data_IF_772492104892
#
_entry.id   IF_772492104892
#
_cell.length_a   1.000
_cell.length_b   1.000
_cell.length_c   1.000
_cell.angle_alpha   90.00
_cell.angle_beta   90.00
_cell.angle_gamma   90.00
#
_symmetry.space_group_name_H-M   'P 1'
#
loop_
_entity.id
_entity.type
_entity.pdbx_description
1 polymer ?
#
# COMPACT_ATOMS: atom_id res chain seq x y z
N UNK A 1 0.57 -15.19 22.86
CA UNK A 1 -0.10 -15.12 22.00
C UNK A 1 -1.31 -14.21 22.25
N UNK A 2 -1.05 -12.86 22.40
CA UNK A 2 -2.51 -12.14 22.61
C UNK A 2 -2.97 -12.01 20.70
N UNK A 3 -3.78 -12.85 20.30
CA UNK A 3 -5.06 -12.51 19.35
C UNK A 3 -5.86 -11.51 20.18
N UNK A 4 -6.21 -9.85 19.74
CA UNK A 4 -6.43 -9.16 19.93
C UNK A 4 -8.40 -9.88 19.54
N UNK A 5 -9.16 -11.09 19.77
CA UNK A 5 -10.17 -12.12 19.28
C UNK A 5 -11.47 -11.24 18.68
N UNK A 6 -11.38 -9.67 18.82
CA UNK A 6 -12.21 -8.90 18.71
C UNK A 6 -12.59 -8.29 17.48
N UNK A 7 -11.24 -8.39 17.00
CA UNK A 7 -10.28 -7.70 15.75
C UNK A 7 -9.67 -8.11 15.00
N UNK A 8 -10.38 -9.19 14.10
CA UNK A 8 -9.14 -9.85 13.82
C UNK A 8 -9.23 -9.73 11.81
N UNK A 9 -8.48 -8.52 11.84
CA UNK A 9 -8.34 -8.20 10.19
C UNK A 9 -8.07 -9.49 9.20
N UNK A 10 -8.91 -8.90 7.88
CA UNK A 10 -9.00 -10.11 6.47
C UNK A 10 -7.57 -9.91 6.47
N UNK A 11 -6.16 -10.96 5.69
CA UNK A 11 -5.45 -10.08 5.28
C UNK A 11 -5.26 -10.54 3.61
N UNK A 12 -5.46 -9.53 3.03
CA UNK A 12 -5.29 -10.12 1.43
C UNK A 12 -3.68 -9.59 0.98
N UNK A 13 -3.40 -10.25 0.01
CA UNK A 13 -1.67 -10.02 -0.78
C UNK A 13 -2.03 -8.88 -1.43
N UNK A 14 -1.68 -7.86 -1.24
CA UNK A 14 -1.89 -6.35 -2.97
C UNK A 14 0.03 -6.30 -3.04
N UNK A 15 0.83 -7.44 -3.22
CA UNK A 15 2.07 -6.99 -3.75
C UNK A 15 2.17 -6.13 -5.22
N UNK A 16 2.98 -5.26 -5.20
CA UNK A 16 2.99 -4.91 -6.18
C UNK A 16 4.03 -3.19 -6.01
N UNK A 17 3.71 -2.74 -4.86
CA UNK A 17 5.09 -1.44 -4.28
C UNK A 17 6.26 -2.13 -4.06
N UNK A 18 6.48 -3.67 -3.46
CA UNK A 18 7.11 -4.37 -3.17
C UNK A 18 6.45 -5.82 -3.19
N UNK A 19 6.97 -7.13 -2.85
CA UNK A 19 6.78 -8.29 -3.78
C UNK A 19 6.14 -8.90 -1.94
N UNK A 20 6.12 -8.47 -1.10
CA UNK A 20 5.50 -8.71 0.21
C UNK A 20 4.52 -7.66 1.25
N UNK A 21 4.17 -6.73 -0.14
CA UNK A 21 3.23 -5.94 0.36
C UNK A 21 1.85 -6.74 0.48
N UNK A 22 0.71 -6.51 1.69
CA UNK A 22 -0.16 -7.07 2.20
C UNK A 22 -1.65 -5.78 2.65
N UNK A 23 -2.74 -6.22 2.19
CA UNK A 23 -3.40 -5.19 2.83
C UNK A 23 -4.30 -6.09 4.26
N UNK A 24 -4.59 -5.04 5.30
CA UNK A 24 -5.37 -5.86 6.40
C UNK A 24 -6.95 -4.90 6.36
N UNK A 25 -8.05 -5.93 5.97
CA UNK A 25 -9.43 -5.63 6.03
C UNK A 25 -10.11 -6.05 7.45
N UNK A 26 -11.01 -4.53 8.22
CA UNK A 26 -11.27 -4.96 9.14
C UNK A 26 -13.26 -4.82 8.33
N UNK A 27 -13.23 -6.27 8.40
CA UNK A 27 -14.97 -5.81 8.12
C UNK A 27 -16.29 -5.12 8.76
N UNK A 28 -16.34 -5.58 10.10
CA UNK A 28 -16.99 -5.13 11.11
C UNK A 28 -16.95 -3.88 11.31
N UNK A 29 -15.62 -2.60 10.79
CA UNK A 29 -15.45 -1.53 11.11
C UNK A 29 -15.70 -0.29 9.95
N UNK A 30 -15.78 -1.70 8.69
CA UNK A 30 -15.60 -1.37 7.05
C UNK A 30 -13.98 -0.29 6.93
N UNK A 31 -12.77 -1.04 7.63
CA UNK A 31 -11.60 -0.28 7.66
C UNK A 31 -10.49 -0.87 6.66
N UNK A 32 -9.80 -0.59 6.17
CA UNK A 32 -9.03 -0.94 5.03
C UNK A 32 -7.64 -0.32 5.07
N UNK A 33 -6.43 -0.73 5.64
CA UNK A 33 -4.86 -0.38 5.87
C UNK A 33 -4.20 -1.41 4.67
N UNK A 34 -3.69 -0.46 3.55
CA UNK A 34 -3.44 -0.07 2.45
C UNK A 34 -1.88 -0.28 2.33
N UNK A 35 -1.56 -0.06 3.53
CA UNK A 35 0.10 0.09 3.30
C UNK A 35 0.42 1.34 1.93
N UNK A 36 1.87 1.04 1.13
CA UNK A 36 1.95 1.34 0.18
C UNK A 36 1.06 1.16 -1.85
N UNK A 37 0.31 -0.20 -1.20
CA UNK A 37 -0.48 -0.50 -2.72
C UNK A 37 -1.52 0.75 -2.82
N UNK A 38 -2.15 1.52 -2.11
CA UNK A 38 -3.16 2.44 -2.52
C UNK A 38 -2.93 3.53 -1.83
N UNK A 39 -2.78 4.81 -1.99
CA UNK A 39 -2.61 5.68 -1.02
C UNK A 39 -4.12 7.28 -1.42
N UNK A 40 -4.30 7.97 -1.06
CA UNK A 40 -4.48 8.70 -1.01
C UNK A 40 -4.81 9.77 -2.59
N UNK A 41 -4.85 9.54 -3.46
CA UNK A 41 -5.62 10.08 -4.68
C UNK A 41 -3.82 9.76 -4.94
N UNK A 42 -3.70 8.08 -5.18
CA UNK A 42 -2.39 7.95 -5.73
C UNK A 42 -2.08 6.54 -5.28
N UNK A 43 -0.53 5.84 -5.76
CA UNK A 43 -0.42 4.53 -5.35
C UNK A 43 1.23 4.97 -5.22
N UNK A 44 2.24 4.24 -4.27
CA UNK A 44 3.72 3.29 -3.87
C UNK A 44 4.25 3.48 -5.35
N UNK A 45 5.87 3.27 -5.02
CA UNK A 45 6.35 3.36 -6.51
C UNK A 45 6.63 2.02 -6.49
N UNK A 46 6.64 1.82 -7.86
CA UNK A 46 6.79 0.43 -8.37
C UNK A 46 8.32 -0.02 -8.71
N UNK A 47 9.20 0.70 -8.80
CA UNK A 47 10.67 0.65 -9.39
C UNK A 47 11.47 0.20 -8.67
N UNK A 48 11.40 -0.28 -7.32
CA UNK A 48 12.40 -0.38 -6.35
C UNK A 48 11.93 -2.30 -5.67
N UNK A 49 12.06 -2.66 -4.93
CA UNK A 49 11.77 -3.68 -3.82
C UNK A 49 11.28 -4.87 -4.38
N UNK A 50 11.55 -5.31 -5.64
CA UNK A 50 10.58 -6.14 -6.43
C UNK A 50 9.55 -5.24 -6.87
N UNK A 51 9.30 -4.36 -7.22
CA UNK A 51 7.82 -3.82 -7.19
C UNK A 51 7.79 -4.24 -9.12
N UNK A 52 6.54 -4.08 -9.14
CA UNK A 52 5.89 -4.57 -10.80
C UNK A 52 4.35 -3.74 -10.80
N UNK A 53 4.66 -3.00 -11.72
CA UNK A 53 3.21 -1.81 -11.85
C UNK A 53 1.56 -2.73 -12.79
N UNK A 54 2.10 -3.79 -13.39
CA UNK A 54 1.19 -4.61 -13.14
C UNK A 54 0.59 -5.23 -11.94
N UNK A 55 1.13 -6.04 -11.33
CA UNK A 55 1.49 -6.65 -10.46
C UNK A 55 0.13 -5.70 -9.34
N UNK A 56 0.91 -4.16 -9.23
CA UNK A 56 0.21 -3.32 -8.54
C UNK A 56 -1.09 -3.01 -8.58
N UNK A 57 -1.46 -2.81 -10.10
CA UNK A 57 -2.66 -2.49 -10.78
C UNK A 57 -3.82 -3.68 -10.66
N UNK A 58 -3.06 -4.92 -10.40
CA UNK A 58 -4.23 -6.00 -10.57
C UNK A 58 -4.40 -6.01 -9.35
N UNK A 59 -3.46 -6.17 -7.94
CA UNK A 59 -3.89 -6.60 -6.60
C UNK A 59 -4.60 -5.34 -6.16
N UNK A 60 -4.61 -3.67 -6.46
CA UNK A 60 -5.57 -2.88 -6.46
C UNK A 60 -6.91 -3.48 -6.59
N UNK A 61 -7.24 -3.41 -7.92
CA UNK A 61 -8.28 -4.33 -8.77
C UNK A 61 -8.95 -4.97 -8.43
N UNK A 62 -8.49 -6.44 -7.68
CA UNK A 62 -9.09 -7.53 -7.68
C UNK A 62 -9.32 -7.29 -5.85
N UNK A 63 -8.17 -7.01 -5.08
CA UNK A 63 -8.31 -7.20 -3.73
C UNK A 63 -8.71 -5.69 -2.93
N UNK A 64 -8.48 -4.77 -3.11
CA UNK A 64 -9.20 -3.31 -2.67
C UNK A 64 -10.51 -2.89 -3.10
N UNK A 65 -10.40 -2.76 -4.72
CA UNK A 65 -11.82 -2.35 -5.44
C UNK A 65 -12.79 -2.95 -5.56
N UNK A 66 -12.54 -4.48 -5.23
CA UNK A 66 -14.36 -5.10 -4.70
C UNK A 66 -14.69 -5.15 -3.69
N UNK A 67 -13.71 -4.37 -2.36
CA UNK A 67 -14.34 -4.36 -1.46
C UNK A 67 -15.62 -2.72 -1.43
N UNK A 68 -16.58 -2.96 -0.01
CA UNK A 68 -17.61 -2.03 -0.15
C UNK A 68 -17.20 -0.77 -0.13
N UNK A 69 -17.93 0.25 -1.10
CA UNK A 69 -17.24 1.81 -1.75
C UNK A 69 -17.03 3.06 -0.43
N UNK A 70 -18.05 2.34 1.00
CA UNK A 70 -17.74 3.40 1.94
C UNK A 70 -16.97 3.02 2.92
N UNK A 71 -16.44 2.11 2.56
CA UNK A 71 -14.94 1.49 3.08
C UNK A 71 -13.40 2.23 3.06
N UNK A 72 -13.46 3.00 4.36
CA UNK A 72 -12.63 3.62 4.99
C UNK A 72 -10.87 3.08 4.62
N UNK A 73 -10.36 3.99 3.93
CA UNK A 73 -8.91 3.65 3.19
C UNK A 73 -7.96 4.42 3.80
N UNK A 74 -7.07 3.62 4.86
CA UNK A 74 -5.79 4.26 5.57
C UNK A 74 -4.45 3.76 4.81
N UNK A 75 -3.94 4.56 4.21
CA UNK A 75 -2.66 4.17 3.89
C UNK A 75 -1.23 4.25 4.57
N UNK A 76 -0.26 3.73 3.91
CA UNK A 76 1.03 4.20 5.45
C UNK A 76 1.67 5.72 5.46
N UNK A 77 1.28 5.83 4.15
CA UNK A 77 1.98 7.41 3.93
C UNK A 77 0.82 8.67 3.26
N UNK A 78 0.68 9.14 3.53
CA UNK A 78 0.47 10.70 2.71
C UNK A 78 0.97 11.88 2.97
N UNK A 79 1.52 12.55 2.20
CA UNK A 79 2.16 13.87 1.13
C UNK A 79 1.41 15.09 1.35
N UNK A 80 -0.03 15.42 1.79
CA UNK A 80 -0.92 16.41 1.40
C UNK A 80 -1.31 16.68 2.52
N UNK A 81 -1.23 15.97 3.62
CA UNK A 81 -2.04 15.88 5.06
C UNK A 81 -3.35 15.54 5.09
N UNK A 82 -3.63 14.45 4.46
CA UNK A 82 -4.92 13.46 4.52
C UNK A 82 -5.16 12.20 5.24
N UNK A 83 -5.85 12.24 6.21
CA UNK A 83 -5.81 11.14 6.82
C UNK A 83 -6.77 9.98 6.78
N UNK A 84 -7.55 9.86 5.69
CA UNK A 84 -8.13 8.75 5.11
C UNK A 84 -8.66 8.91 3.39
N UNK A 85 -9.13 8.17 3.00
CA UNK A 85 -10.00 8.29 1.79
C UNK A 85 -11.16 7.13 2.14
N UNK A 86 -12.05 6.78 1.03
CA UNK A 86 -12.73 5.68 0.78
C UNK A 86 -12.44 4.92 -0.74
N UNK A 87 -13.07 3.23 -0.31
CA UNK A 87 -13.16 3.01 -1.87
C UNK A 87 -13.35 3.15 -2.83
N UNK A 88 -14.95 4.40 -2.57
CA UNK A 88 -15.88 4.52 -3.86
C UNK A 88 -14.63 5.64 -4.17
N UNK A 89 -14.31 6.66 -3.72
CA UNK A 89 -13.30 7.50 -4.03
C UNK A 89 -12.28 7.36 -4.63
N UNK A 90 -11.60 6.65 -4.09
CA UNK A 90 -10.52 6.15 -5.00
C UNK A 90 -10.60 5.75 -6.24
N UNK A 91 -11.73 4.64 -6.20
CA UNK A 91 -12.35 4.21 -7.49
C UNK A 91 -12.68 5.27 -8.37
N UNK A 92 -13.39 6.64 -8.00
CA UNK A 92 -14.06 7.56 -9.02
C UNK A 92 -12.67 8.44 -9.34
N UNK A 93 -11.90 8.71 -8.35
CA UNK A 93 -10.75 9.92 -8.56
C UNK A 93 -9.65 9.67 -8.66
N UNK A 94 -9.34 8.65 -8.25
CA UNK A 94 -7.51 8.21 -8.18
C UNK A 94 -6.79 8.40 -9.55
N UNK A 95 -5.87 9.18 -9.74
CA UNK A 95 -5.62 9.98 -11.27
C UNK A 95 -4.94 8.63 -11.93
N UNK A 96 -4.33 7.39 -11.33
CA UNK A 96 -3.34 6.74 -11.70
C UNK A 96 -4.41 5.33 -11.89
N UNK A 97 -5.29 5.03 -10.55
CA UNK A 97 -5.90 3.66 -10.60
C UNK A 97 -7.41 3.56 -10.78
N UNK A 98 -7.77 5.23 -11.02
CA UNK A 98 -9.38 5.00 -10.88
C UNK A 98 -10.43 3.95 -12.34
N UNK A 99 -11.14 3.82 -11.83
CA UNK A 99 -12.27 3.29 -12.98
C UNK A 99 -12.11 3.66 -14.26
N UNK A 100 -11.42 4.73 -14.84
CA UNK A 100 -10.96 5.56 -16.12
C UNK A 100 -9.82 5.38 -16.28
N UNK A 101 -8.66 4.03 -15.90
CA UNK A 101 -7.37 3.87 -15.98
C UNK A 101 -7.48 2.42 -16.31
N UNK A 102 -7.02 2.67 -17.52
CA UNK A 102 -6.39 0.70 -18.26
C UNK A 102 -5.28 0.21 -17.33
N UNK A 103 -4.64 -0.83 -17.31
CA UNK A 103 -3.89 -0.90 -17.17
C UNK A 103 -2.48 -0.63 -17.57
N UNK A 104 -2.37 -0.52 -18.78
CA UNK A 104 -1.38 -0.11 -19.60
C UNK A 104 -0.88 1.22 -19.80
N UNK A 105 -2.02 2.23 -19.39
CA UNK A 105 -2.05 3.84 -18.81
C UNK A 105 -1.47 3.93 -17.28
N UNK A 106 -2.12 2.84 -16.81
CA UNK A 106 -1.29 2.89 -15.33
C UNK A 106 0.48 2.42 -15.44
N UNK A 107 0.47 1.61 -15.94
CA UNK A 107 1.87 1.31 -16.40
C UNK A 107 2.65 2.33 -17.35
N UNK A 108 2.28 2.64 -18.03
CA UNK A 108 2.99 3.75 -18.82
C UNK A 108 2.91 4.96 -17.83
N UNK A 109 2.13 5.02 -17.20
CA UNK A 109 1.73 6.34 -16.04
C UNK A 109 3.57 6.11 -14.99
N UNK A 110 3.18 4.96 -14.90
CA UNK A 110 4.26 4.38 -13.39
C UNK A 110 5.82 4.44 -14.20
N UNK A 111 5.71 3.93 -15.36
CA UNK A 111 7.64 3.85 -15.71
C UNK A 111 7.83 5.16 -16.23
N UNK A 112 6.52 6.49 -16.18
CA UNK A 112 7.75 7.40 -17.28
C UNK A 112 7.76 8.65 -15.54
N UNK A 113 7.33 7.80 -14.35
CA UNK A 113 7.33 9.01 -13.43
C UNK A 113 9.00 9.17 -12.96
N UNK A 114 9.59 10.40 -13.00
CA UNK A 114 11.03 10.67 -13.12
C UNK A 114 11.32 10.94 -11.43
N UNK A 115 11.16 9.76 -10.79
CA UNK A 115 11.48 9.96 -8.73
C UNK A 115 12.43 10.41 -8.80
N UNK A 116 13.08 10.86 -7.75
CA UNK A 116 14.79 10.32 -6.60
C UNK A 116 14.76 9.41 -6.23
N UNK A 117 15.96 8.74 -6.40
CA UNK A 117 16.08 7.70 -5.40
C UNK A 117 15.38 8.03 -4.03
N UNK A 118 15.01 6.79 -3.53
CA UNK A 118 14.43 7.05 -1.97
C UNK A 118 15.47 7.57 -1.24
N UNK A 119 15.48 8.88 -0.31
CA UNK A 119 16.83 8.92 0.26
C UNK A 119 17.37 8.18 1.90
N UNK A 120 16.69 7.10 2.08
CA UNK A 120 16.87 5.86 3.03
C UNK A 120 17.03 4.33 2.81
N UNK A 121 16.81 4.12 1.34
CA UNK A 121 16.43 2.78 1.14
C UNK A 121 17.63 1.97 1.52
N UNK A 122 18.96 2.51 1.27
CA UNK A 122 19.72 1.46 1.99
C UNK A 122 20.38 1.47 3.02
N UNK A 123 19.25 2.69 4.32
CA UNK A 123 19.77 2.45 5.28
C UNK A 123 18.57 1.43 5.95
N UNK A 124 17.18 1.65 5.53
CA UNK A 124 16.17 1.18 5.80
C UNK A 124 15.80 -0.29 5.34
N UNK A 125 15.77 -0.41 4.33
CA UNK A 125 15.62 -2.02 3.70
C UNK A 125 16.66 -3.04 4.95
N UNK A 126 17.88 -3.05 4.63
CA UNK A 126 18.47 -3.94 5.68
C UNK A 126 18.07 -4.15 7.07
N UNK A 127 17.89 -2.87 7.56
CA UNK A 127 17.28 -3.02 9.00
C UNK A 127 16.09 -3.50 9.08
N UNK A 128 15.19 -3.19 8.27
CA UNK A 128 13.43 -3.66 8.24
C UNK A 128 13.67 -5.36 7.48
N UNK A 129 14.90 -5.87 7.15
CA UNK A 129 14.94 -7.60 6.83
C UNK A 129 14.97 -7.92 8.01
N UNK A 130 15.86 -7.62 9.03
CA UNK A 130 16.27 -8.50 10.67
C UNK A 130 15.41 -7.39 11.56
N UNK A 131 13.87 -7.25 11.27
CA UNK A 131 12.99 -6.54 12.32
C UNK A 131 13.32 -5.12 13.09
N UNK A 132 14.07 -4.57 12.22
CA UNK A 132 14.66 -3.06 12.89
C UNK A 132 15.93 -3.29 14.11
N UNK A 133 16.52 -4.69 13.89
CA UNK A 133 17.54 -4.75 14.74
C UNK A 133 18.63 -3.83 14.47
N UNK A 134 19.48 -3.04 14.83
CA UNK A 134 20.47 -2.25 14.57
C UNK A 134 22.01 -2.92 15.76
N UNK A 135 23.04 -3.11 15.10
CA UNK A 135 24.14 -3.35 15.45
C UNK A 135 24.41 -2.20 16.92
N UNK A 136 24.94 -3.22 17.72
CA UNK A 136 25.18 -2.63 19.18
C UNK A 136 24.21 -1.52 19.77
N UNK A 137 23.05 -2.21 19.89
CA UNK A 137 21.74 -1.52 20.20
C UNK A 137 21.45 -2.33 21.40
N UNK A 138 21.26 -2.80 22.84
CA UNK A 138 20.97 -3.40 23.48
C UNK A 138 19.22 -3.68 23.36
N UNK A 139 19.19 -4.97 22.81
CA UNK A 139 17.70 -5.24 22.96
C UNK A 139 17.07 -5.41 24.41
N UNK A 140 16.16 -4.31 24.60
CA UNK A 140 15.75 -4.10 25.84
C UNK A 140 14.56 -4.98 25.93
N UNK A 141 14.43 -5.64 26.92
CA UNK A 141 13.55 -6.63 27.69
C UNK A 141 11.84 -6.50 27.51
#
# INVERSE_FOLDING_TARGET
>A
MFVCLSLSPQVRATPGHTNGCVTYVNQGEGMVFTGDTLLIRGCGRTDFQQGDSHRLYQSVAREIFTLPEHFRIYPAHDYRGFAHSTVGEEKRFNPRLGDEKTEDEFVNIMNNLKLSLPKKIDEAVPANIICGLQDGVPIEP
#
